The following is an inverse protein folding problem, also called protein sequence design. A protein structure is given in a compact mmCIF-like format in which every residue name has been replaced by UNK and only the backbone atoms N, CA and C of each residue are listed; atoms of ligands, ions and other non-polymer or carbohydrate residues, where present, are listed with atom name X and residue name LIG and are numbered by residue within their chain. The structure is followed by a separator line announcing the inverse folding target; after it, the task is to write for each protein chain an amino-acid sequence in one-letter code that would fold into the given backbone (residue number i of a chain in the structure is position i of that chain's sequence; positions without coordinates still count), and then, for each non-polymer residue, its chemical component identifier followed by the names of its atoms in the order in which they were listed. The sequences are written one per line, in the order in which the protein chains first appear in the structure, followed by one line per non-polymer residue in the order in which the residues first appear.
data_IF_192829178194
#
_entry.id   IF_192829178194
#
_cell.length_a   1.000
_cell.length_b   1.000
_cell.length_c   1.000
_cell.angle_alpha   90.00
_cell.angle_beta   90.00
_cell.angle_gamma   90.00
#
_symmetry.space_group_name_H-M   'P 1'
#
loop_
_entity.id
_entity.type
_entity.pdbx_description
1 polymer ?
#
# COMPACT_ATOMS: atom_id res chain seq x y z
N UNK A 1 16.96 46.60 22.53
CA UNK A 1 17.83 45.95 22.62
C UNK A 1 18.41 45.60 21.18
N UNK A 2 19.11 46.17 20.39
CA UNK A 2 19.09 46.85 19.18
C UNK A 2 19.13 45.59 17.98
N UNK A 3 18.09 45.83 16.99
CA UNK A 3 18.18 45.21 15.93
C UNK A 3 19.75 44.71 14.91
N UNK A 4 19.83 43.38 14.55
CA UNK A 4 21.15 43.39 13.60
C UNK A 4 20.33 42.31 12.25
N UNK A 5 20.46 43.30 11.13
CA UNK A 5 19.75 42.69 9.77
C UNK A 5 20.97 42.85 9.32
N UNK A 6 21.50 41.43 8.87
CA UNK A 6 22.87 41.09 8.29
C UNK A 6 22.25 40.33 6.97
N UNK A 7 21.53 41.29 6.11
CA UNK A 7 21.63 40.94 4.25
C UNK A 7 23.11 40.48 4.01
N UNK A 8 23.95 39.36 3.88
CA UNK A 8 25.00 38.67 3.03
C UNK A 8 24.40 38.58 1.90
N UNK A 9 24.67 39.54 0.67
CA UNK A 9 24.78 39.59 -0.89
C UNK A 9 25.90 38.03 -1.02
N UNK A 10 25.91 37.10 -1.98
CA UNK A 10 26.56 36.18 -1.88
C UNK A 10 26.37 36.24 -2.97
N UNK A 11 26.72 37.00 -4.43
CA UNK A 11 27.49 36.29 -5.84
C UNK A 11 27.18 35.49 -6.49
N UNK A 12 26.46 35.72 -7.57
CA UNK A 12 26.84 35.14 -9.05
C UNK A 12 28.06 34.14 -9.11
N UNK A 13 27.93 32.89 -9.52
CA UNK A 13 28.59 32.47 -10.08
C UNK A 13 27.79 31.36 -11.44
N UNK A 14 28.01 31.86 -12.28
CA UNK A 14 27.76 31.20 -13.54
C UNK A 14 29.11 30.96 -14.54
N UNK A 15 28.81 29.44 -14.19
CA UNK A 15 30.14 28.27 -14.49
C UNK A 15 29.70 27.73 -16.01
N UNK A 16 29.72 28.60 -17.05
CA UNK A 16 28.76 27.79 -18.33
C UNK A 16 30.21 26.72 -18.77
N UNK A 17 30.29 25.22 -18.57
CA UNK A 17 31.56 24.18 -19.27
C UNK A 17 30.64 23.67 -20.35
N UNK A 18 30.49 24.33 -21.34
CA UNK A 18 30.59 23.72 -22.98
C UNK A 18 31.77 23.31 -23.27
N UNK A 19 31.87 21.52 -23.07
CA UNK A 19 33.48 21.42 -23.79
C UNK A 19 33.23 19.79 -23.76
N UNK A 20 33.44 19.44 -25.28
CA UNK A 20 33.50 18.19 -25.69
C UNK A 20 34.48 17.47 -25.48
N UNK A 21 34.36 15.80 -25.84
CA UNK A 21 34.74 14.80 -26.26
C UNK A 21 33.94 13.83 -26.51
N UNK A 22 33.55 13.89 -28.06
CA UNK A 22 34.52 13.06 -29.29
C UNK A 22 34.83 11.59 -28.61
N UNK A 23 34.03 10.64 -29.48
CA UNK A 23 34.28 10.22 -30.30
C UNK A 23 33.01 9.02 -31.29
N UNK A 24 33.00 9.22 -32.52
CA UNK A 24 32.30 8.93 -33.63
C UNK A 24 32.41 7.11 -33.32
N UNK A 25 31.34 6.22 -34.05
CA UNK A 25 30.93 5.18 -34.35
C UNK A 25 29.98 4.45 -34.31
N UNK A 26 29.01 4.83 -35.49
CA UNK A 26 27.90 3.95 -36.52
C UNK A 26 28.67 3.10 -37.29
N UNK A 27 28.19 1.85 -37.95
CA UNK A 27 26.49 2.04 -37.96
C UNK A 27 26.31 0.10 -37.77
N UNK A 28 25.04 -0.48 -37.91
CA UNK A 28 24.26 -1.06 -38.43
C UNK A 28 22.44 -1.35 -37.67
N UNK A 29 21.98 -1.17 -38.45
CA UNK A 29 20.82 -1.58 -39.28
C UNK A 29 20.88 -3.25 -39.47
N UNK A 30 20.15 -3.20 -39.21
CA UNK A 30 19.11 -4.87 -39.17
C UNK A 30 17.75 -4.76 -38.66
N UNK A 31 16.25 -4.51 -39.15
CA UNK A 31 15.09 -5.01 -38.76
C UNK A 31 15.22 -6.51 -39.93
N UNK A 32 14.43 -7.54 -39.32
CA UNK A 32 13.61 -7.39 -40.31
C UNK A 32 11.84 -7.64 -39.35
N UNK A 33 10.99 -7.17 -40.01
CA UNK A 33 9.14 -7.81 -40.26
C UNK A 33 9.41 -8.96 -40.90
N UNK A 34 9.14 -10.09 -40.24
CA UNK A 34 8.03 -11.07 -41.03
C UNK A 34 6.92 -11.60 -39.53
N UNK A 35 5.75 -11.59 -40.12
CA UNK A 35 4.51 -11.90 -39.60
C UNK A 35 4.65 -13.53 -40.44
N UNK A 36 3.75 -14.66 -39.91
CA UNK A 36 3.34 -15.49 -40.75
C UNK A 36 3.46 -16.88 -40.11
N UNK A 37 2.38 -17.15 -39.30
CA UNK A 37 1.51 -18.27 -39.63
C UNK A 37 1.91 -19.99 -39.20
N UNK A 38 1.02 -20.30 -38.08
CA UNK A 38 0.82 -21.63 -37.88
C UNK A 38 1.31 -22.87 -38.71
N UNK A 39 1.10 -24.53 -38.43
CA UNK A 39 -0.15 -25.16 -38.24
C UNK A 39 -0.48 -26.59 -37.01
N UNK A 40 -1.30 -26.48 -36.63
CA UNK A 40 -1.72 -27.71 -35.51
C UNK A 40 -1.07 -28.62 -36.63
N UNK A 41 -1.63 -29.92 -36.18
CA UNK A 41 -2.15 -30.98 -35.08
C UNK A 41 -1.16 -32.43 -35.26
N UNK A 42 -1.52 -33.10 -34.04
CA UNK A 42 -1.91 -34.05 -33.81
C UNK A 42 -1.80 -34.62 -32.54
N UNK A 43 -2.57 -35.77 -31.50
CA UNK A 43 -3.44 -36.71 -31.64
C UNK A 43 -4.45 -36.32 -30.28
N UNK A 44 -5.27 -36.58 -30.60
CA UNK A 44 -6.45 -36.81 -29.42
C UNK A 44 -6.89 -38.72 -29.62
N UNK A 45 -7.21 -39.21 -28.66
CA UNK A 45 -9.09 -39.83 -29.09
C UNK A 45 -9.60 -38.90 -27.71
N UNK A 46 -10.97 -38.45 -28.03
CA UNK A 46 -11.71 -38.51 -26.91
C UNK A 46 -12.48 -40.05 -26.85
N UNK A 47 -13.89 -40.32 -25.89
CA UNK A 47 -15.20 -39.71 -25.97
C UNK A 47 -15.78 -40.23 -24.44
N UNK A 48 -16.68 -39.33 -23.76
CA UNK A 48 -18.28 -39.02 -24.44
C UNK A 48 -19.01 -38.30 -23.49
N UNK A 49 -19.74 -37.44 -23.65
CA UNK A 49 -21.19 -36.53 -23.67
C UNK A 49 -21.49 -37.28 -22.34
N UNK A 50 -22.12 -36.34 -21.75
CA UNK A 50 -23.88 -36.18 -21.43
C UNK A 50 -24.12 -34.95 -21.00
N UNK A 51 -25.54 -33.98 -21.47
CA UNK A 51 -25.52 -32.91 -20.77
C UNK A 51 -26.62 -33.43 -19.86
N UNK A 52 -28.09 -32.91 -19.22
CA UNK A 52 -29.19 -32.68 -19.24
C UNK A 52 -29.00 -31.82 -17.95
N UNK A 53 -30.24 -30.77 -18.04
CA UNK A 53 -30.80 -29.73 -17.22
C UNK A 53 -32.31 -30.20 -16.28
N UNK A 54 -31.86 -29.72 -15.19
CA UNK A 54 -33.29 -29.12 -14.94
C UNK A 54 -33.43 -28.99 -13.29
N UNK A 55 -33.40 -27.81 -13.12
CA UNK A 55 -33.93 -27.46 -11.54
C UNK A 55 -35.45 -27.42 -11.21
N UNK A 56 -36.40 -27.61 -10.44
CA UNK A 56 -35.89 -27.34 -8.88
C UNK A 56 -36.99 -27.50 -7.98
N UNK A 57 -36.93 -27.64 -6.56
CA UNK A 57 -38.01 -28.00 -5.76
C UNK A 57 -37.58 -27.13 -4.79
N UNK A 58 -38.42 -26.39 -3.89
CA UNK A 58 -38.83 -25.21 -3.31
C UNK A 58 -39.71 -25.89 -1.60
N UNK A 59 -39.25 -25.78 -0.76
CA UNK A 59 -39.67 -25.82 0.43
C UNK A 59 -39.25 -24.66 2.08
N UNK A 60 -39.64 -23.44 1.77
CA UNK A 60 -39.71 -22.96 3.17
C UNK A 60 -41.43 -22.80 4.05
N UNK A 61 -41.72 -23.22 5.18
CA UNK A 61 -41.82 -21.90 6.00
C UNK A 61 -41.55 -22.58 7.42
N UNK A 62 -41.49 -21.33 8.96
CA UNK A 62 -41.67 -20.29 8.48
C UNK A 62 -41.45 -19.95 10.49
N UNK A 63 -41.30 -18.82 10.61
CA UNK A 63 -41.25 -17.99 12.28
C UNK A 63 -41.09 -18.69 13.33
N UNK A 64 -40.87 -17.89 14.82
CA UNK A 64 -40.64 -16.57 15.00
C UNK A 64 -40.42 -17.02 16.82
N UNK A 65 -40.05 -15.85 17.26
CA UNK A 65 -40.04 -15.09 18.65
C UNK A 65 -38.89 -14.34 18.85
N UNK A 66 -39.01 -13.24 19.40
CA UNK A 66 -38.60 -12.07 20.37
C UNK A 66 -39.11 -12.11 21.17
N UNK A 67 -37.99 -12.07 22.47
CA UNK A 67 -38.32 -11.36 23.33
C UNK A 67 -37.03 -10.89 24.77
N UNK A 68 -36.74 -9.67 24.29
CA UNK A 68 -36.08 -8.92 25.42
C UNK A 68 -37.57 -8.47 25.96
N UNK A 69 -37.61 -8.09 27.91
CA UNK A 69 -36.14 -7.45 28.01
C UNK A 69 -35.98 -7.28 30.03
N UNK A 70 -34.94 -6.75 30.24
CA UNK A 70 -34.91 -5.87 31.32
C UNK A 70 -33.39 -5.69 32.63
N UNK A 71 -32.80 -4.82 32.21
CA UNK A 71 -32.54 -3.67 33.22
C UNK A 71 -32.09 -4.06 34.32
N UNK A 72 -30.79 -4.26 34.31
CA UNK A 72 -30.21 -3.62 35.99
C UNK A 72 -28.73 -3.07 35.25
N UNK A 73 -28.46 -1.22 36.26
CA UNK A 73 -27.11 -1.12 35.86
C UNK A 73 -25.87 -1.42 36.91
N UNK A 74 -24.76 -1.49 36.83
CA UNK A 74 -23.73 -0.40 37.32
C UNK A 74 -23.18 0.19 36.70
N UNK A 75 -22.63 1.98 37.14
CA UNK A 75 -22.08 2.66 36.85
C UNK A 75 -20.46 1.91 37.07
N UNK A 76 -20.07 1.75 36.01
CA UNK A 76 -18.17 1.49 35.97
C UNK A 76 -17.89 2.46 34.66
N UNK A 77 -16.63 3.57 35.08
CA UNK A 77 -15.62 3.85 34.03
C UNK A 77 -15.71 3.47 32.77
N UNK A 78 -15.71 4.37 31.77
CA UNK A 78 -15.54 3.85 30.61
C UNK A 78 -13.94 4.13 30.01
N UNK A 79 -13.69 2.54 30.46
CA UNK A 79 -12.07 2.56 29.79
C UNK A 79 -12.21 1.61 27.93
N UNK A 80 -12.23 3.37 27.62
CA UNK A 80 -12.15 3.11 26.33
C UNK A 80 -11.37 2.06 26.04
N UNK A 81 -11.68 1.19 25.43
CA UNK A 81 -11.00 -0.46 24.65
C UNK A 81 -9.78 0.49 24.17
N UNK A 82 -8.49 0.66 24.20
CA UNK A 82 -7.55 0.73 23.40
C UNK A 82 -7.46 0.25 22.07
N UNK A 83 -7.48 0.81 20.60
CA UNK A 83 -7.36 0.63 19.64
C UNK A 83 -5.74 -0.09 19.58
N UNK A 84 -5.72 -1.18 19.14
CA UNK A 84 -4.36 -1.98 18.80
C UNK A 84 -4.15 -2.08 17.51
N UNK A 85 -2.79 -1.56 16.90
CA UNK A 85 -2.01 -1.19 15.78
C UNK A 85 -1.86 -2.72 15.21
N UNK A 86 -1.04 -3.38 16.37
CA UNK A 86 -0.68 -4.49 15.82
C UNK A 86 -1.65 -5.42 15.26
N UNK A 87 -2.88 -5.64 15.68
CA UNK A 87 -3.84 -6.57 15.47
C UNK A 87 -4.10 -5.46 13.99
N UNK A 88 -4.17 -4.28 14.04
CA UNK A 88 -4.52 -3.63 12.51
C UNK A 88 -3.62 -4.01 11.84
N UNK A 89 -2.59 -4.08 11.63
CA UNK A 89 -1.24 -4.52 10.74
C UNK A 89 -1.84 -5.81 10.40
N UNK A 90 -1.70 -6.62 11.11
CA UNK A 90 -2.01 -7.87 10.82
C UNK A 90 -3.11 -8.12 9.96
N UNK A 91 -4.56 -7.84 10.65
CA UNK A 91 -5.44 -8.18 9.94
C UNK A 91 -6.00 -7.29 8.75
N UNK A 92 -5.11 -6.13 8.15
CA UNK A 92 -5.26 -5.58 7.12
C UNK A 92 -3.99 -6.40 6.15
N UNK A 93 -3.42 -7.14 6.23
CA UNK A 93 -2.66 -7.92 5.58
C UNK A 93 -0.89 -7.39 5.11
N UNK A 94 -0.98 -5.97 5.82
CA UNK A 94 0.53 -5.10 6.16
C UNK A 94 2.00 -6.14 6.21
N UNK A 95 1.65 -7.42 6.95
CA UNK A 95 2.86 -8.42 7.30
C UNK A 95 2.74 -8.87 5.89
N UNK A 96 2.63 -9.17 4.78
CA UNK A 96 2.44 -9.90 3.57
C UNK A 96 3.68 -9.26 2.84
N UNK A 97 3.56 -7.96 3.04
CA UNK A 97 4.46 -7.45 2.26
C UNK A 97 5.95 -6.18 3.04
N UNK A 98 5.48 -6.75 4.72
CA UNK A 98 6.08 -5.55 6.10
C UNK A 98 6.35 -6.23 7.05
N UNK A 99 7.81 -6.56 6.68
CA UNK A 99 8.29 -7.57 7.87
C UNK A 99 9.14 -6.60 9.24
N UNK A 100 9.32 -6.71 10.31
CA UNK A 100 9.58 -6.55 11.10
C UNK A 100 10.96 -5.67 10.99
N UNK A 101 11.95 -6.14 10.66
CA UNK A 101 13.64 -5.83 10.02
C UNK A 101 13.93 -6.19 9.08
N UNK A 102 13.22 -6.82 7.75
CA UNK A 102 13.52 -7.14 6.44
C UNK A 102 13.01 -6.26 5.67
N UNK A 103 13.51 -5.74 4.13
CA UNK A 103 13.22 -5.15 3.38
C UNK A 103 12.49 -6.59 2.17
N UNK A 104 11.33 -6.78 1.99
CA UNK A 104 10.64 -7.82 0.78
C UNK A 104 10.46 -7.13 -0.29
N UNK A 105 8.67 -7.29 -0.16
CA UNK A 105 7.85 -6.49 -1.02
C UNK A 105 8.23 -5.26 -0.55
N UNK A 106 7.92 -4.83 0.39
CA UNK A 106 7.92 -3.81 1.01
C UNK A 106 8.83 -3.29 1.85
N UNK A 107 9.41 -1.74 2.04
CA UNK A 107 10.24 -1.58 3.51
C UNK A 107 9.90 -2.47 4.95
N UNK A 108 11.53 -3.00 5.40
CA UNK A 108 10.65 -3.53 7.20
C UNK A 108 10.49 -2.41 8.07
N UNK A 109 9.96 -2.70 8.58
CA UNK A 109 9.04 -1.72 9.89
C UNK A 109 9.56 -0.80 10.49
N UNK A 110 11.41 -1.17 11.05
CA UNK A 110 12.36 -0.65 11.78
C UNK A 110 12.67 0.74 10.55
N UNK A 111 13.11 0.35 9.05
CA UNK A 111 12.97 1.27 8.30
C UNK A 111 12.27 2.44 7.94
N UNK A 112 11.07 1.91 7.91
CA UNK A 112 9.94 2.81 8.17
C UNK A 112 9.75 3.55 9.01
N UNK A 113 9.90 3.21 10.45
CA UNK A 113 9.95 3.52 11.77
C UNK A 113 11.21 5.03 11.51
N UNK A 114 12.56 4.73 11.24
CA UNK A 114 13.31 5.21 10.92
C UNK A 114 13.53 6.77 9.84
N UNK A 115 12.96 6.31 8.97
CA UNK A 115 12.58 7.66 7.86
C UNK A 115 11.65 8.75 8.53
N UNK A 116 10.08 7.88 10.02
CA UNK A 116 9.21 8.86 9.85
C UNK A 116 9.86 8.95 11.65
N UNK A 117 10.70 8.79 12.31
CA UNK A 117 11.03 9.19 13.95
C UNK A 117 10.74 11.04 13.92
N UNK A 118 9.73 10.59 14.85
CA UNK A 118 9.22 12.17 15.15
C UNK A 118 8.44 12.95 14.50
N UNK A 119 7.55 12.01 13.35
CA UNK A 119 6.63 12.62 12.32
C UNK A 119 5.64 12.13 11.78
N UNK A 120 5.05 11.74 12.88
CA UNK A 120 3.57 10.60 13.18
C UNK A 120 2.76 11.40 12.05
N UNK A 121 2.81 12.43 12.46
CA UNK A 121 2.00 13.12 11.46
C UNK A 121 2.02 12.66 9.86
N UNK A 122 3.13 12.63 9.66
CA UNK A 122 3.64 12.43 8.11
C UNK A 122 3.08 11.13 7.72
N UNK A 123 3.62 10.42 8.59
CA UNK A 123 3.01 8.72 8.42
C UNK A 123 1.29 8.65 7.94
N UNK A 124 0.70 9.46 9.15
CA UNK A 124 -0.96 9.34 8.80
C UNK A 124 -1.10 9.74 7.69
N UNK A 125 -0.29 11.27 7.28
CA UNK A 125 -1.08 11.68 5.99
C UNK A 125 -0.66 10.95 4.69
N UNK A 126 0.49 10.07 4.99
CA UNK A 126 1.14 8.95 3.93
C UNK A 126 -0.50 7.74 4.03
N UNK A 127 -1.03 7.65 5.05
CA UNK A 127 -2.21 6.66 4.87
C UNK A 127 -3.34 7.15 4.39
N UNK A 128 -3.67 8.64 4.61
CA UNK A 128 -4.49 9.42 3.65
C UNK A 128 -4.46 10.05 2.52
N UNK A 129 -2.45 9.23 1.58
CA UNK A 129 -2.44 9.36 0.32
C UNK A 129 -2.43 11.13 0.07
N UNK A 130 -2.13 11.30 1.05
CA UNK A 130 -2.09 13.18 0.93
C UNK A 130 -0.05 13.51 1.05
N UNK A 131 0.61 12.15 1.30
CA UNK A 131 1.59 12.23 1.31
C UNK A 131 2.48 11.53 0.08
N UNK A 132 3.86 11.61 -0.02
CA UNK A 132 4.53 10.66 -1.15
C UNK A 132 5.31 9.54 -0.35
N UNK A 133 5.58 8.66 -0.92
CA UNK A 133 6.52 7.63 -0.31
C UNK A 133 7.83 8.19 0.24
N UNK A 134 8.61 8.00 1.03
CA UNK A 134 9.84 8.71 1.01
C UNK A 134 10.87 7.55 1.89
N UNK A 135 10.65 6.71 2.08
CA UNK A 135 11.09 5.33 2.22
C UNK A 135 11.76 4.61 0.72
N UNK A 136 10.66 4.58 0.22
CA UNK A 136 11.40 3.81 -1.14
C UNK A 136 10.12 4.34 -2.86
N UNK A 137 11.02 5.99 -2.99
CA UNK A 137 9.63 6.12 -4.26
C UNK A 137 9.90 5.44 -5.22
N UNK A 138 10.75 4.25 -5.32
CA UNK A 138 10.93 4.04 -6.63
C UNK A 138 9.65 2.95 -6.88
N UNK A 139 9.04 2.32 -5.83
CA UNK A 139 7.91 1.27 -5.41
C UNK A 139 6.84 1.98 -5.00
N UNK A 140 6.81 3.41 -4.64
CA UNK A 140 5.24 4.14 -4.57
C UNK A 140 4.28 3.13 -5.35
N UNK A 141 4.35 2.88 -6.67
CA UNK A 141 2.88 2.00 -7.64
C UNK A 141 2.78 0.86 -6.90
N UNK A 142 3.50 0.39 -5.68
CA UNK A 142 2.94 -1.16 -5.43
C UNK A 142 2.23 -0.54 -4.21
N UNK A 143 2.83 -0.06 -3.44
CA UNK A 143 2.34 0.31 -2.39
C UNK A 143 1.01 1.34 -2.32
N UNK A 144 0.38 1.90 -3.11
CA UNK A 144 -0.62 3.39 -3.48
C UNK A 144 -1.82 2.81 -3.60
N UNK A 145 -2.39 1.23 -3.75
CA UNK A 145 -3.34 0.66 -3.89
C UNK A 145 -3.92 0.29 -2.95
N UNK A 146 -2.35 0.09 -1.85
CA UNK A 146 -2.94 -0.32 -0.61
C UNK A 146 -3.21 0.50 0.51
N UNK A 147 -3.22 2.53 0.23
CA UNK A 147 -3.54 3.45 0.98
C UNK A 147 -5.29 3.52 0.95
N UNK A 148 -6.05 3.22 -0.06
CA UNK A 148 -7.24 2.56 0.18
C UNK A 148 -8.22 1.83 1.08
N UNK A 149 -6.89 0.85 2.00
CA UNK A 149 -7.30 0.39 3.00
C UNK A 149 -7.15 1.12 4.18
N UNK A 150 -5.80 2.22 4.17
CA UNK A 150 -5.64 2.85 5.31
C UNK A 150 -6.64 3.98 5.42
N UNK A 151 -6.68 4.35 4.41
CA UNK A 151 -7.84 5.66 4.00
C UNK A 151 -9.18 5.76 5.21
N UNK A 152 -9.64 4.35 5.55
CA UNK A 152 -11.10 3.61 5.49
C UNK A 152 -11.19 3.65 7.13
N UNK A 153 -9.93 3.56 7.58
CA UNK A 153 -9.40 3.42 8.96
C UNK A 153 -9.70 4.99 9.81
N UNK A 154 -10.25 4.70 10.95
CA UNK A 154 -10.77 5.41 11.88
C UNK A 154 -9.29 6.35 12.32
N UNK A 155 -9.47 8.02 12.52
CA UNK A 155 -8.18 8.21 12.98
C UNK A 155 -7.26 7.32 14.24
N UNK A 156 -8.27 7.01 15.15
CA UNK A 156 -7.77 6.29 15.85
C UNK A 156 -7.31 5.29 15.60
N UNK A 157 -7.50 4.70 14.85
CA UNK A 157 -7.20 3.11 13.95
C UNK A 157 -5.78 3.88 13.21
N UNK A 158 -5.53 4.83 12.54
CA UNK A 158 -4.11 5.07 11.95
C UNK A 158 -3.42 5.73 12.95
N UNK A 159 -3.26 6.20 14.15
CA UNK A 159 -2.71 6.63 15.03
C UNK A 159 -2.33 5.45 15.92
N UNK A 160 -3.01 4.29 15.96
CA UNK A 160 -2.88 3.24 16.76
C UNK A 160 -1.91 1.92 15.90
N UNK A 161 -2.29 2.04 14.14
CA UNK A 161 -1.51 1.67 13.35
C UNK A 161 -0.12 2.34 13.05
N UNK A 162 0.12 3.77 13.40
CA UNK A 162 1.18 4.81 13.33
C UNK A 162 2.22 4.33 14.26
N UNK A 163 1.49 4.25 15.45
CA UNK A 163 2.15 4.15 17.03
C UNK A 163 3.09 2.62 16.71
N UNK A 164 2.34 1.91 16.23
CA UNK A 164 3.20 0.28 16.52
C UNK A 164 4.08 0.07 15.31
N UNK A 165 3.79 0.71 13.68
CA UNK A 165 5.46 1.00 12.88
C UNK A 165 6.14 1.60 13.57
N UNK A 166 5.83 3.07 14.04
CA UNK A 166 7.52 3.85 14.59
C UNK A 166 8.08 2.99 15.79
N UNK A 167 7.44 1.84 16.53
CA UNK A 167 7.82 1.46 17.66
C UNK A 167 8.97 0.50 17.34
N UNK A 168 8.95 0.42 16.14
CA UNK A 168 10.07 -0.87 15.11
C UNK A 168 11.59 -0.40 14.93
#
# INVERSE_FOLDING_TARGET
MQKIKTLSIIALSTALVLGCSKKEETPQTQAPTQTQQQPQQTAQPQPSESTQAQQPQEQKPAEKQAEEPKKEEPKKESAVAKVDGESIFKSKGCTACHQANADTVGPGLNKIASAYKGNQDGLIKYFNGEGKAIVDPAKEAIMKPQIEITKKLSKEEKEALADFILKH
#
